data_IF_913582529753
#
_entry.id   IF_913582529753
#
_cell.length_a   1.000
_cell.length_b   1.000
_cell.length_c   1.000
_cell.angle_alpha   90.00
_cell.angle_beta   90.00
_cell.angle_gamma   90.00
#
_symmetry.space_group_name_H-M   'P 1'
#
loop_
_entity.id
_entity.type
_entity.pdbx_description
1 polymer ?
#
# COMPACT_ATOMS: atom_id res chain seq x y z
N UNK A 1 3.23 9.81 -13.55
CA UNK A 1 3.92 10.94 -13.48
C UNK A 1 5.02 9.93 -13.78
N UNK A 2 6.43 10.75 -14.69
CA UNK A 2 7.67 10.24 -15.21
C UNK A 2 8.45 10.58 -13.87
N UNK A 3 9.74 9.97 -13.67
CA UNK A 3 10.46 10.25 -13.15
C UNK A 3 11.77 11.27 -13.94
N UNK A 4 12.27 12.58 -13.28
CA UNK A 4 13.39 13.30 -13.91
C UNK A 4 14.28 12.06 -14.25
N UNK A 5 15.11 12.12 -15.48
CA UNK A 5 16.19 11.33 -15.97
C UNK A 5 17.15 11.49 -15.27
N UNK A 6 17.47 12.39 -14.27
CA UNK A 6 18.81 12.22 -13.25
C UNK A 6 18.82 11.30 -12.12
N UNK A 7 17.00 10.78 -11.30
CA UNK A 7 16.42 9.66 -10.76
C UNK A 7 17.11 8.73 -10.78
N UNK A 8 17.96 8.33 -12.57
CA UNK A 8 18.14 6.98 -13.14
C UNK A 8 19.92 7.08 -12.62
N UNK A 9 20.37 8.01 -12.81
CA UNK A 9 22.04 8.69 -12.38
C UNK A 9 22.66 8.68 -10.84
N UNK A 10 23.60 8.29 -10.52
CA UNK A 10 23.73 8.02 -9.11
C UNK A 10 24.58 9.47 -8.74
N UNK A 11 25.49 10.02 -10.06
CA UNK A 11 25.98 10.81 -9.93
C UNK A 11 26.13 12.52 -10.76
N UNK A 12 24.62 12.24 -11.32
CA UNK A 12 24.02 13.50 -11.64
C UNK A 12 24.35 14.51 -10.58
N UNK A 13 24.75 15.78 -11.11
CA UNK A 13 24.49 17.03 -10.17
C UNK A 13 23.47 17.44 -9.13
N UNK A 14 22.51 17.17 -9.72
CA UNK A 14 21.18 17.69 -8.41
C UNK A 14 21.11 16.71 -7.96
N UNK A 15 21.28 15.61 -7.61
CA UNK A 15 21.49 14.18 -6.76
C UNK A 15 22.21 14.44 -5.82
N UNK A 16 23.44 14.92 -6.21
CA UNK A 16 24.41 15.49 -5.30
C UNK A 16 24.14 17.06 -4.35
N UNK A 17 23.61 17.69 -5.11
CA UNK A 17 22.56 18.99 -4.57
C UNK A 17 21.69 18.75 -3.34
N UNK A 18 21.25 18.23 -3.97
CA UNK A 18 19.73 17.18 -3.03
C UNK A 18 19.94 16.51 -2.10
N UNK A 19 21.06 15.53 -1.97
CA UNK A 19 21.66 14.21 -1.03
C UNK A 19 21.55 15.01 0.59
N UNK A 20 21.78 16.15 0.92
CA UNK A 20 21.41 16.29 2.19
C UNK A 20 20.36 16.20 2.66
N UNK A 21 18.82 16.77 1.46
CA UNK A 21 17.66 16.82 2.57
C UNK A 21 16.97 15.01 2.10
N UNK A 22 17.63 14.42 1.26
CA UNK A 22 17.63 13.27 0.98
C UNK A 22 17.70 12.47 2.05
N UNK A 23 19.32 12.58 2.81
CA UNK A 23 19.71 11.71 3.79
C UNK A 23 18.52 12.25 4.70
N UNK A 24 18.33 13.29 5.31
CA UNK A 24 17.21 13.83 6.32
C UNK A 24 15.80 13.00 6.37
N UNK A 25 15.36 12.79 4.50
CA UNK A 25 13.64 12.36 4.29
C UNK A 25 14.23 11.15 5.00
N UNK A 26 15.64 9.74 4.60
CA UNK A 26 15.70 8.56 4.91
C UNK A 26 16.08 8.70 6.23
N UNK A 27 16.63 9.12 7.03
CA UNK A 27 17.16 9.20 8.41
C UNK A 27 15.71 9.43 9.32
N UNK A 28 14.74 10.56 8.82
CA UNK A 28 13.28 10.29 9.94
C UNK A 28 12.38 9.16 9.38
N UNK A 29 12.73 8.92 8.29
CA UNK A 29 12.01 7.66 7.71
C UNK A 29 12.53 6.20 8.59
N UNK A 30 13.88 6.42 8.89
CA UNK A 30 14.46 5.06 9.92
C UNK A 30 14.06 5.32 11.15
N UNK A 31 14.25 6.57 11.66
CA UNK A 31 13.31 6.98 13.07
C UNK A 31 12.29 6.43 13.08
N UNK A 32 10.74 6.53 12.74
CA UNK A 32 9.91 6.70 12.53
C UNK A 32 9.59 5.02 12.69
N UNK A 33 10.43 4.01 11.67
CA UNK A 33 10.31 2.79 11.43
C UNK A 33 10.93 2.32 12.73
N UNK A 34 11.99 2.43 13.78
CA UNK A 34 12.54 2.25 15.04
C UNK A 34 11.37 2.25 15.78
N UNK A 35 11.02 3.65 15.87
CA UNK A 35 10.30 3.56 17.24
C UNK A 35 8.84 3.20 17.42
N UNK A 36 8.31 2.88 15.83
CA UNK A 36 7.11 2.12 15.81
C UNK A 36 7.52 0.31 16.13
N UNK A 37 8.76 0.21 15.20
CA UNK A 37 9.37 -1.39 16.06
C UNK A 37 9.35 -1.77 17.30
N UNK A 38 9.92 -0.94 18.27
CA UNK A 38 9.97 -0.51 19.48
C UNK A 38 8.72 0.06 20.19
N UNK A 39 7.86 0.60 20.11
CA UNK A 39 6.33 0.84 20.15
C UNK A 39 5.20 -0.15 20.39
N UNK A 40 5.25 -1.19 19.14
CA UNK A 40 4.21 -1.81 18.12
C UNK A 40 3.87 -3.27 18.71
N UNK A 41 3.12 -3.60 19.18
CA UNK A 41 3.00 -5.25 19.65
C UNK A 41 1.81 -5.16 19.52
N UNK A 42 1.02 -5.70 17.81
CA UNK A 42 0.15 -5.74 17.55
C UNK A 42 -0.36 -7.07 18.18
N UNK A 43 -1.73 -6.73 18.44
CA UNK A 43 -2.82 -7.93 18.18
C UNK A 43 -3.29 -8.45 16.91
N UNK A 44 -2.85 -10.05 16.28
CA UNK A 44 -2.88 -10.03 15.20
C UNK A 44 -4.37 -10.71 14.95
N UNK A 45 -4.87 -10.10 13.96
CA UNK A 45 -5.85 -10.22 13.25
C UNK A 45 -6.47 -12.67 13.68
N UNK A 46 -7.33 -12.67 13.32
CA UNK A 46 -7.13 -14.29 12.61
C UNK A 46 -6.96 -14.56 11.46
N UNK A 47 -7.43 -13.68 10.76
CA UNK A 47 -6.88 -13.77 9.21
C UNK A 47 -5.34 -13.03 8.87
N UNK A 48 -4.68 -13.79 7.70
CA UNK A 48 -3.26 -13.61 7.47
C UNK A 48 -3.33 -12.20 6.76
N UNK A 49 -2.36 -11.71 6.98
CA UNK A 49 -2.77 -9.94 6.41
C UNK A 49 -1.22 -10.29 5.47
N UNK A 50 -1.19 -10.02 3.97
CA UNK A 50 -0.19 -9.38 3.01
C UNK A 50 -0.03 -8.10 2.80
N UNK A 51 0.69 -7.40 3.08
CA UNK A 51 0.90 -5.87 2.69
C UNK A 51 1.74 -6.10 0.82
N UNK A 52 1.10 -5.29 0.47
CA UNK A 52 1.41 -5.13 -1.31
C UNK A 52 1.65 -3.83 -1.28
N UNK A 53 2.91 -3.21 -1.78
CA UNK A 53 3.32 -1.54 -1.53
C UNK A 53 4.32 -1.76 -2.69
N UNK A 54 4.90 -0.42 -2.81
CA UNK A 54 6.00 0.03 -3.43
C UNK A 54 6.99 0.72 -3.01
N UNK A 55 8.32 1.07 -2.91
CA UNK A 55 9.29 2.13 -2.16
C UNK A 55 9.99 3.42 -3.09
N UNK A 56 9.71 2.95 -4.33
CA UNK A 56 9.77 4.16 -5.12
C UNK A 56 8.58 4.92 -5.60
N UNK A 57 8.83 6.06 -5.54
CA UNK A 57 7.56 6.77 -6.24
C UNK A 57 6.80 6.52 -7.81
N UNK A 58 5.72 7.04 -7.82
CA UNK A 58 4.89 6.47 -9.01
C UNK A 58 4.54 5.15 -9.60
N UNK A 59 4.12 4.81 -10.44
CA UNK A 59 3.21 3.78 -10.57
C UNK A 59 4.38 2.64 -10.66
N UNK A 60 3.93 1.70 -9.90
CA UNK A 60 5.24 0.80 -10.00
C UNK A 60 4.26 -0.75 -10.09
N UNK A 61 2.69 -0.85 -10.87
CA UNK A 61 2.57 -2.28 -11.01
C UNK A 61 1.48 -2.86 -9.95
N UNK A 62 1.48 -2.24 -8.77
CA UNK A 62 1.01 -2.77 -7.30
C UNK A 62 -0.35 -3.21 -7.60
N UNK A 63 -1.17 -2.30 -8.36
CA UNK A 63 -2.81 -2.83 -8.75
C UNK A 63 -2.87 -3.97 -9.77
N UNK A 64 -2.04 -3.99 -10.78
CA UNK A 64 -2.01 -5.30 -11.80
C UNK A 64 -1.69 -6.45 -10.56
N UNK A 65 -0.58 -6.54 -9.59
CA UNK A 65 0.16 -7.43 -8.34
C UNK A 65 -1.06 -8.11 -8.00
N UNK A 66 -1.82 -7.06 -7.53
CA UNK A 66 -3.23 -7.46 -6.44
C UNK A 66 -4.08 -7.78 -6.90
N UNK A 67 -4.60 -7.65 -7.76
CA UNK A 67 -5.59 -8.49 -8.89
C UNK A 67 -5.09 -9.70 -9.19
N UNK A 68 -3.63 -9.70 -9.54
CA UNK A 68 -3.68 -11.30 -10.03
C UNK A 68 -2.93 -11.87 -8.71
N UNK A 69 -2.82 -11.72 -7.49
CA UNK A 69 -3.32 -12.39 -5.80
C UNK A 69 -4.00 -12.86 -6.03
N UNK A 70 -5.19 -12.12 -6.07
CA UNK A 70 -6.62 -11.72 -5.60
C UNK A 70 -7.18 -13.15 -6.15
N UNK A 71 -6.68 -13.07 -7.90
CA UNK A 71 -7.30 -14.46 -8.57
C UNK A 71 -6.50 -15.70 -8.31
N UNK A 72 -5.57 -15.45 -7.89
CA UNK A 72 -4.57 -17.11 -7.38
C UNK A 72 -5.67 -17.23 -6.17
N UNK A 73 -5.81 -16.40 -5.08
CA UNK A 73 -6.64 -16.74 -4.39
C UNK A 73 -7.56 -17.62 -4.14
N UNK A 74 -8.47 -16.54 -5.08
CA UNK A 74 -9.64 -17.21 -5.68
C UNK A 74 -10.03 -18.90 -6.33
N UNK A 75 -8.47 -18.86 -7.39
CA UNK A 75 -8.85 -20.19 -7.52
C UNK A 75 -8.02 -21.25 -6.82
N UNK A 76 -7.49 -20.89 -5.55
CA UNK A 76 -7.01 -21.90 -4.69
C UNK A 76 -8.55 -21.88 -3.45
N UNK A 77 -9.41 -21.60 -4.15
CA UNK A 77 -10.71 -21.54 -2.75
C UNK A 77 -10.82 -20.75 -1.58
N UNK A 78 -9.80 -19.62 -1.07
CA UNK A 78 -9.34 -19.28 -0.30
C UNK A 78 -10.26 -17.95 -0.12
N UNK A 79 -11.29 -17.41 0.39
CA UNK A 79 -11.54 -16.45 0.98
C UNK A 79 -10.93 -15.05 1.43
N UNK A 80 -10.91 -14.20 0.57
CA UNK A 80 -10.08 -13.44 0.78
C UNK A 80 -10.87 -11.77 0.78
N UNK A 81 -10.54 -10.67 1.25
CA UNK A 81 -10.44 -9.35 1.09
C UNK A 81 -9.28 -8.14 1.15
N UNK A 82 -9.69 -7.15 0.91
CA UNK A 82 -9.09 -6.24 0.28
C UNK A 82 -9.53 -4.56 1.51
N UNK A 83 -7.93 -4.26 1.74
CA UNK A 83 -8.09 -3.03 2.61
C UNK A 83 -7.04 -2.19 1.83
N UNK A 84 -7.87 -0.71 2.01
CA UNK A 84 -6.94 0.51 1.70
C UNK A 84 -6.96 1.50 2.38
N UNK A 85 -6.42 2.60 2.22
CA UNK A 85 -6.54 3.92 2.65
C UNK A 85 -7.95 4.63 1.95
N UNK A 86 -7.98 4.48 0.78
CA UNK A 86 -8.90 5.31 -0.04
C UNK A 86 -8.13 6.61 -0.60
N UNK A 87 -7.06 6.22 -1.33
CA UNK A 87 -6.66 7.38 -1.91
C UNK A 87 -7.15 8.24 -2.84
N UNK A 88 -7.16 9.56 -3.08
CA UNK A 88 -7.79 10.27 -3.68
C UNK A 88 -9.66 10.39 -3.22
N UNK A 89 -9.85 9.47 -2.27
CA UNK A 89 -11.49 9.33 -2.18
C UNK A 89 -11.63 10.24 -1.28
N UNK A 90 -12.82 11.21 -0.96
CA UNK A 90 -13.50 11.57 0.27
C UNK A 90 -14.86 11.52 0.74
N UNK A 91 -14.75 9.95 1.83
CA UNK A 91 -15.43 9.68 1.98
C UNK A 91 -16.33 10.78 3.39
N UNK A 92 -18.10 10.27 3.54
CA UNK A 92 -18.13 10.87 4.55
C UNK A 92 -18.15 10.82 6.02
N UNK A 93 -18.13 9.44 5.75
CA UNK A 93 -17.96 8.30 6.65
C UNK A 93 -16.72 7.27 6.68
N UNK A 94 -16.39 6.92 7.58
CA UNK A 94 -15.08 5.51 7.48
C UNK A 94 -15.33 4.77 8.66
N UNK A 95 -14.88 3.37 8.34
CA UNK A 95 -14.85 2.42 7.50
C UNK A 95 -16.01 2.51 6.65
N UNK A 96 -15.41 2.54 4.99
CA UNK A 96 -16.43 2.92 3.66
C UNK A 96 -16.02 1.17 3.65
N UNK A 97 -17.55 0.22 3.30
CA UNK A 97 -16.91 -0.79 2.33
C UNK A 97 -17.67 -0.57 0.71
N UNK A 98 -16.72 -0.56 -0.07
CA UNK A 98 -16.34 -0.07 -1.49
C UNK A 98 -17.76 -1.30 -2.44
N UNK A 99 -18.61 -0.62 -2.96
CA UNK A 99 -19.20 -1.22 -3.80
C UNK A 99 -18.65 -0.85 -5.18
N UNK A 100 -19.12 -2.31 -5.85
CA UNK A 100 -18.62 -1.93 -7.59
C UNK A 100 -19.40 -0.65 -8.36
N UNK A 101 -20.76 -0.38 -7.66
CA UNK A 101 -21.02 1.37 -7.69
C UNK A 101 -20.66 2.26 -7.28
N UNK A 102 -19.77 2.17 -6.37
CA UNK A 102 -19.18 3.55 -5.73
C UNK A 102 -18.34 4.65 -6.82
N UNK A 103 -18.70 5.86 -6.54
CA UNK A 103 -18.25 6.50 -6.87
C UNK A 103 -16.62 7.22 -6.32
N UNK A 104 -15.66 6.90 -7.48
CA UNK A 104 -14.10 6.92 -6.78
C UNK A 104 -13.67 8.45 -6.43
N UNK A 105 -14.49 9.43 -6.38
CA UNK A 105 -14.57 10.32 -6.05
C UNK A 105 -14.84 10.29 -4.03
N UNK A 106 -15.28 9.33 -3.57
CA UNK A 106 -15.80 8.72 -2.50
C UNK A 106 -14.57 8.29 -1.96
N UNK A 107 -14.47 6.73 -2.77
CA UNK A 107 -13.54 5.66 -1.88
C UNK A 107 -12.43 5.25 -2.79
N UNK A 108 -12.05 6.58 -3.44
CA UNK A 108 -10.79 6.64 -4.49
C UNK A 108 -10.92 5.41 -5.80
N UNK A 109 -9.70 5.80 -6.74
CA UNK A 109 -9.97 5.32 -7.80
C UNK A 109 -9.44 3.60 -7.58
N UNK A 110 -8.24 3.49 -7.26
CA UNK A 110 -7.82 2.22 -7.36
C UNK A 110 -8.95 1.01 -6.16
N UNK A 111 -9.27 1.64 -4.89
CA UNK A 111 -10.63 0.70 -4.49
C UNK A 111 -11.69 0.37 -5.24
N UNK A 112 -12.09 1.56 -5.98
CA UNK A 112 -13.08 1.04 -7.22
C UNK A 112 -13.14 0.26 -8.45
N UNK A 113 -11.99 0.06 -8.98
CA UNK A 113 -11.60 -0.59 -10.09
C UNK A 113 -11.30 -2.09 -9.24
N UNK A 114 -10.76 -2.68 -8.49
CA UNK A 114 -10.56 -3.55 -7.36
C UNK A 114 -11.51 -3.94 -7.09
N UNK A 115 -12.71 -3.66 -6.21
CA UNK A 115 -14.21 -4.24 -6.15
C UNK A 115 -14.81 -4.30 -7.37
N UNK A 116 -14.88 -3.57 -8.12
CA UNK A 116 -15.22 -3.69 -9.68
C UNK A 116 -14.98 -4.98 -10.39
N UNK A 117 -13.58 -5.18 -10.04
CA UNK A 117 -13.01 -6.26 -10.80
C UNK A 117 -12.80 -7.74 -10.52
N UNK A 118 -13.00 -7.51 -9.37
CA UNK A 118 -12.41 -8.76 -8.32
C UNK A 118 -13.51 -9.11 -7.86
N UNK A 119 -14.67 -8.60 -7.44
CA UNK A 119 -16.38 -8.84 -6.80
C UNK A 119 -15.99 -9.13 -5.05
N UNK A 120 -14.63 -8.75 -4.90
CA UNK A 120 -14.34 -9.12 -3.25
C UNK A 120 -14.86 -8.50 -2.41
N UNK A 121 -14.96 -8.45 -0.99
CA UNK A 121 -15.00 -7.29 -0.22
C UNK A 121 -13.85 -6.25 -0.13
N UNK A 122 -13.84 -5.15 -0.45
CA UNK A 122 -13.59 -3.92 -0.01
C UNK A 122 -13.78 -2.93 0.76
N UNK A 123 -12.34 -2.56 1.74
CA UNK A 123 -13.02 -1.30 2.37
C UNK A 123 -11.89 -0.35 2.95
N UNK A 124 -12.44 0.68 2.56
CA UNK A 124 -11.57 1.57 2.95
C UNK A 124 -11.64 2.37 4.31
N UNK A 125 -10.46 2.54 5.06
CA UNK A 125 -10.58 3.72 5.84
C UNK A 125 -9.00 4.20 5.99
N UNK A 126 -8.62 5.49 6.41
CA UNK A 126 -7.36 6.68 6.77
C UNK A 126 -6.67 5.23 7.74
N UNK A 127 -7.29 4.96 8.65
CA UNK A 127 -6.27 4.03 9.55
C UNK A 127 -6.59 2.19 9.89
N UNK A 128 -6.29 2.09 8.96
CA UNK A 128 -5.74 0.71 8.43
C UNK A 128 -6.79 -0.65 9.47
N UNK A 129 -6.33 -0.43 10.37
CA UNK A 129 -6.89 -1.43 11.58
C UNK A 129 -8.54 -1.03 11.69
N UNK A 130 -9.11 -0.24 11.59
CA UNK A 130 -10.58 0.25 11.22
C UNK A 130 -11.03 -0.62 10.00
N UNK A 131 -10.61 -0.53 8.72
CA UNK A 131 -11.51 -1.40 8.03
C UNK A 131 -10.99 -2.87 7.64
N UNK A 132 -9.71 -3.03 8.68
CA UNK A 132 -9.96 -4.76 9.11
C UNK A 132 -10.45 -5.48 9.92
N UNK A 133 -10.45 -4.34 11.28
CA UNK A 133 -11.89 -5.00 12.05
C UNK A 133 -13.20 -5.07 11.52
N UNK A 134 -13.47 -3.73 10.48
CA UNK A 134 -14.95 -3.84 9.64
C UNK A 134 -14.88 -5.03 8.86
N UNK A 135 -13.82 -5.31 8.03
CA UNK A 135 -14.37 -6.35 6.81
C UNK A 135 -14.10 -7.91 8.07
N UNK A 136 -13.64 -7.79 8.69
CA UNK A 136 -13.56 -9.67 9.41
C UNK A 136 -14.86 -9.35 10.18
N UNK A 137 -15.70 -8.36 10.54
CA UNK A 137 -16.77 -8.49 11.26
C UNK A 137 -17.90 -8.58 10.25
N UNK A 138 -17.67 -7.76 9.16
CA UNK A 138 -18.90 -7.89 7.99
C UNK A 138 -18.61 -9.27 7.05
N UNK A 139 -17.24 -9.90 7.15
CA UNK A 139 -16.88 -10.73 6.24
C UNK A 139 -16.33 -11.63 7.58
N UNK A 140 -17.20 -12.93 7.98
CA UNK A 140 -16.10 -13.50 8.83
C UNK A 140 -15.61 -14.87 8.53
N UNK A 141 -15.77 -14.91 7.30
CA UNK A 141 -15.33 -16.19 6.81
C UNK A 141 -13.93 -15.53 5.82
N UNK A 142 -13.45 -14.60 5.82
CA UNK A 142 -12.16 -13.70 5.24
C UNK A 142 -11.19 -14.26 6.31
N UNK A 143 -9.68 -15.27 5.30
CA UNK A 143 -9.07 -15.90 5.88
C UNK A 143 -7.96 -15.12 5.78
N UNK A 144 -7.56 -14.14 4.52
CA UNK A 144 -6.24 -13.75 3.84
C UNK A 144 -6.60 -12.06 3.94
N UNK A 145 -6.41 -11.04 3.87
CA UNK A 145 -6.46 -9.59 3.45
C UNK A 145 -5.10 -9.24 2.94
N UNK A 146 -5.54 -8.53 1.37
CA UNK A 146 -4.82 -8.03 0.54
C UNK A 146 -4.35 -6.15 1.19
N UNK A 147 -3.73 -5.59 1.69
CA UNK A 147 -3.30 -4.42 1.94
C UNK A 147 -2.50 -4.03 0.41
N UNK A 148 -3.18 -2.79 0.24
CA UNK A 148 -2.70 -1.47 -0.53
C UNK A 148 -1.73 -0.77 -0.07
N UNK A 149 -0.38 -0.16 -0.53
CA UNK A 149 0.23 0.61 0.23
C UNK A 149 0.87 0.58 1.54
N UNK A 150 0.78 -0.68 2.08
CA UNK A 150 0.68 -0.28 3.79
C UNK A 150 2.31 -0.65 3.98
N UNK A 151 3.25 -0.48 2.92
CA UNK A 151 4.83 -0.66 3.46
C UNK A 151 5.14 0.46 4.66
N UNK A 152 4.94 1.88 4.47
CA UNK A 152 4.82 2.60 5.23
C UNK A 152 4.04 3.07 6.34
N UNK A 153 2.83 2.00 6.76
CA UNK A 153 1.89 2.11 7.80
C UNK A 153 2.41 0.85 8.40
N UNK A 154 3.16 1.28 9.52
CA UNK A 154 3.78 0.34 10.72
C UNK A 154 2.39 -0.15 11.77
N UNK A 155 2.00 0.42 11.67
CA UNK A 155 0.94 0.13 12.68
C UNK A 155 -0.17 -0.90 12.39
N UNK A 156 -0.15 -0.95 10.95
CA UNK A 156 -0.96 -2.51 10.46
C UNK A 156 -0.15 -3.61 10.83
N UNK A 157 -0.80 -4.46 11.67
CA UNK A 157 0.41 -5.73 11.07
C UNK A 157 0.21 -6.41 10.08
N UNK A 158 0.84 -7.26 9.39
CA UNK A 158 1.57 -8.03 7.89
C UNK A 158 2.07 -9.44 9.01
N UNK A 159 1.42 -9.92 7.99
CA UNK A 159 2.54 -11.68 7.96
C UNK A 159 3.12 -11.67 6.87
N UNK A 160 2.86 -11.21 5.77
CA UNK A 160 3.74 -10.87 4.98
C UNK A 160 3.79 -9.51 4.13
N UNK A 161 4.65 -9.01 3.72
CA UNK A 161 4.88 -7.78 3.34
C UNK A 161 5.88 -8.28 1.80
N UNK A 162 5.50 -7.80 0.64
CA UNK A 162 5.37 -7.65 -1.06
C UNK A 162 5.90 -6.47 -1.29
N UNK A 163 7.06 -6.09 -1.86
CA UNK A 163 7.51 -5.47 -2.75
C UNK A 163 7.41 -5.23 -4.13
N UNK A 164 7.03 -4.34 -4.36
CA UNK A 164 6.85 -4.39 -5.92
C UNK A 164 7.78 -3.70 -7.15
N UNK A 165 8.23 -3.61 -7.42
CA UNK A 165 8.96 -2.98 -8.15
C UNK A 165 9.23 -2.96 -10.05
N UNK A 166 9.28 -1.42 -10.65
CA UNK A 166 8.96 -1.60 -12.00
C UNK A 166 10.45 -2.15 -12.50
N UNK A 167 10.21 -2.99 -13.50
CA UNK A 167 11.57 -3.63 -13.72
C UNK A 167 12.33 -2.97 -14.21
N UNK A 168 11.66 -2.06 -15.26
CA UNK A 168 12.57 -1.09 -16.20
C UNK A 168 13.42 -0.45 -15.23
N UNK A 169 12.57 0.63 -14.99
CA UNK A 169 12.92 1.53 -13.83
C UNK A 169 14.12 1.11 -12.51
N UNK A 170 13.60 0.14 -11.78
CA UNK A 170 14.40 -0.59 -10.82
C UNK A 170 13.98 0.11 -9.55
N UNK A 171 15.14 0.61 -9.23
CA UNK A 171 15.10 1.65 -7.94
C UNK A 171 15.73 2.85 -7.84
N UNK A 172 15.62 3.06 -9.25
CA UNK A 172 16.55 4.15 -9.66
C UNK A 172 17.71 4.48 -9.16
N UNK A 173 18.45 5.28 -8.34
CA UNK A 173 19.86 6.22 -7.87
C UNK A 173 19.97 5.82 -6.60
N UNK A 174 18.82 4.92 -5.90
CA UNK A 174 19.00 4.66 -4.33
C UNK A 174 18.91 5.45 -3.76
N UNK A 175 18.34 6.71 -3.94
CA UNK A 175 18.77 8.05 -2.94
C UNK A 175 16.85 8.02 -2.12
N UNK A 176 16.70 8.91 -1.17
CA UNK A 176 15.60 8.76 -0.80
C UNK A 176 15.08 10.01 -1.31
N UNK A 177 13.88 10.77 -1.75
CA UNK A 177 13.34 12.10 -1.87
C UNK A 177 13.79 13.32 -0.94
N UNK A 178 14.10 14.46 -1.67
CA UNK A 178 13.88 14.52 -3.12
C UNK A 178 15.20 14.35 -4.32
N UNK A 179 16.14 13.66 -3.52
CA UNK A 179 17.20 13.47 -4.18
C UNK A 179 17.05 11.80 -5.02
N UNK A 180 16.25 11.58 -5.16
CA UNK A 180 16.10 10.26 -5.27
C UNK A 180 14.80 9.61 -5.59
N UNK A 181 14.43 8.59 -6.01
CA UNK A 181 12.85 8.06 -6.14
C UNK A 181 12.24 7.22 -4.86
#
# INVERSE_FOLDING_TARGET
MSWPGWWQQTRAWPTRLLSPLGRAVCSIARQRRRQFEQAFMPTLPTAVIVVVGNVTVGGSGKTPLIMRLGEALAQAGIAYGIVSRGYGGKAADYPLAVRADCDPGVCGDEPCLLARRLGVPVVVAPQRMAAVAHLLQTHPQVQVILSDDGLQHFALPRDLAVVVADGQRGFGNGHCLPAGP
#
